data_IF_351530812828
#
_entry.id   IF_351530812828
#
_cell.length_a   1.000
_cell.length_b   1.000
_cell.length_c   1.000
_cell.angle_alpha   90.00
_cell.angle_beta   90.00
_cell.angle_gamma   90.00
#
_symmetry.space_group_name_H-M   'P 1'
#
loop_
_entity.id
_entity.type
_entity.pdbx_description
1 polymer ?
#
# COMPACT_ATOMS: atom_id res chain seq x y z
N UNK A 1 -17.92 16.23 -1.45
CA UNK A 1 -16.84 16.29 -1.79
C UNK A 1 -16.12 15.05 -1.59
N UNK A 2 -16.11 14.51 -2.67
CA UNK A 2 -15.28 12.40 -2.41
C UNK A 2 -13.91 12.54 -3.15
N UNK A 3 -13.64 11.57 -2.36
CA UNK A 3 -12.15 11.37 -2.70
C UNK A 3 -12.53 10.13 -3.65
N UNK A 4 -11.99 9.89 -5.25
CA UNK A 4 -11.80 9.25 -6.04
C UNK A 4 -11.22 7.90 -5.41
N UNK A 5 -11.67 6.21 -5.59
CA UNK A 5 -10.67 5.67 -5.30
C UNK A 5 -11.37 4.51 -6.01
N UNK A 6 -10.64 3.44 -6.24
CA UNK A 6 -11.41 2.35 -6.78
C UNK A 6 -11.43 1.07 -5.07
N UNK A 7 -13.22 0.87 -5.54
CA UNK A 7 -13.40 0.01 -4.35
C UNK A 7 -12.81 -1.33 -4.42
N UNK A 8 -12.49 -1.95 -3.51
CA UNK A 8 -12.84 -3.43 -2.96
C UNK A 8 -13.80 -4.16 -2.44
N UNK A 9 -14.47 -5.29 -3.24
CA UNK A 9 -15.06 -5.89 -2.90
C UNK A 9 -15.28 -6.96 -1.43
N UNK A 10 -14.78 -6.75 -0.64
CA UNK A 10 -14.52 -7.75 0.18
C UNK A 10 -15.89 -8.19 0.81
N UNK A 11 -16.53 -8.76 0.84
CA UNK A 11 -17.71 -9.71 0.61
C UNK A 11 -17.50 -10.53 -0.41
N UNK A 12 -17.16 -10.00 -1.62
CA UNK A 12 -17.36 -11.07 -2.95
C UNK A 12 -15.91 -11.71 -2.58
N UNK A 13 -15.42 -11.28 -2.10
CA UNK A 13 -13.71 -11.92 -1.85
C UNK A 13 -13.56 -12.94 -0.77
N UNK A 14 -14.28 -12.58 0.47
CA UNK A 14 -14.83 -13.86 1.33
C UNK A 14 -15.14 -14.62 0.83
N UNK A 15 -16.15 -14.62 -0.47
CA UNK A 15 -16.89 -16.07 -0.85
C UNK A 15 -16.15 -16.81 -2.10
N UNK A 16 -15.04 -16.24 -2.25
CA UNK A 16 -14.36 -16.55 -3.53
C UNK A 16 -13.57 -17.77 -2.87
N UNK A 17 -13.79 -19.03 -3.77
CA UNK A 17 -13.13 -20.04 -3.46
C UNK A 17 -11.66 -20.14 -3.83
N UNK A 18 -11.04 -18.72 -4.58
CA UNK A 18 -9.51 -19.00 -4.82
C UNK A 18 -8.55 -18.11 -3.50
N UNK A 19 -9.71 -17.66 -2.47
CA UNK A 19 -9.08 -17.47 -0.85
C UNK A 19 -8.74 -18.31 -0.53
N UNK A 20 -9.68 -19.38 -0.37
CA UNK A 20 -8.42 -20.11 0.59
C UNK A 20 -7.71 -21.33 -0.22
N UNK A 21 -7.65 -21.13 -1.22
CA UNK A 21 -6.44 -21.38 -2.14
C UNK A 21 -5.46 -20.76 -2.24
N UNK A 22 -5.37 -19.35 -2.04
CA UNK A 22 -4.05 -18.28 -2.07
C UNK A 22 -3.73 -18.46 -0.75
N UNK A 23 -4.25 -18.27 0.89
CA UNK A 23 -3.82 -18.87 1.76
C UNK A 23 -2.88 -19.66 2.08
N UNK A 24 -3.68 -20.95 1.44
CA UNK A 24 -2.80 -22.29 1.64
C UNK A 24 -1.34 -21.79 0.63
N UNK A 25 -1.66 -21.72 -0.20
CA UNK A 25 -0.59 -21.19 -0.98
C UNK A 25 0.50 -20.53 -0.41
N UNK A 26 0.34 -19.33 0.31
CA UNK A 26 0.89 -18.90 1.12
C UNK A 26 1.86 -19.22 1.99
N UNK A 27 0.78 -20.49 2.80
CA UNK A 27 1.73 -21.21 3.90
C UNK A 27 2.49 -22.16 3.40
N UNK A 28 2.15 -22.68 2.27
CA UNK A 28 2.95 -23.73 1.83
C UNK A 28 4.26 -22.79 0.87
N UNK A 29 4.63 -21.91 0.58
CA UNK A 29 5.40 -21.25 -0.03
C UNK A 29 7.03 -21.60 0.78
N UNK A 30 7.82 -22.53 -0.34
CA UNK A 30 9.08 -22.77 0.25
C UNK A 30 10.28 -22.11 -0.35
N UNK A 31 9.52 -21.71 -2.14
CA UNK A 31 10.86 -21.30 -2.86
C UNK A 31 11.46 -19.95 -2.44
N UNK A 32 10.59 -19.14 -1.40
CA UNK A 32 11.91 -18.01 -1.23
C UNK A 32 12.91 -17.48 -0.45
N UNK A 33 13.49 -18.81 -0.78
CA UNK A 33 14.80 -18.68 -0.18
C UNK A 33 15.79 -18.10 -0.97
N UNK A 34 15.38 -18.78 -2.55
CA UNK A 34 15.82 -19.07 -3.54
C UNK A 34 15.40 -17.84 -4.62
N UNK A 35 14.60 -17.14 -4.03
CA UNK A 35 13.98 -16.20 -5.27
C UNK A 35 14.89 -15.12 -5.40
N UNK A 36 14.69 -14.90 -6.60
CA UNK A 36 15.89 -13.26 -6.77
C UNK A 36 14.89 -12.07 -6.08
N UNK A 37 15.92 -11.43 -6.17
CA UNK A 37 14.92 -9.97 -5.36
C UNK A 37 13.84 -9.52 -5.81
N UNK A 38 13.80 -9.37 -7.09
CA UNK A 38 12.21 -8.89 -7.70
C UNK A 38 11.49 -10.06 -7.83
N UNK A 39 11.44 -11.08 -7.64
CA UNK A 39 10.53 -12.15 -7.34
C UNK A 39 10.08 -12.03 -5.90
N UNK A 40 11.05 -11.73 -4.80
CA UNK A 40 11.00 -11.76 -3.26
C UNK A 40 9.92 -10.40 -3.13
N UNK A 41 10.03 -9.13 -3.45
CA UNK A 41 9.73 -7.99 -3.96
C UNK A 41 8.22 -8.08 -4.12
N UNK A 42 8.24 -8.76 -5.18
CA UNK A 42 6.88 -9.11 -6.00
C UNK A 42 5.70 -9.53 -4.93
N UNK A 43 6.10 -10.65 -4.63
CA UNK A 43 5.54 -11.87 -3.67
C UNK A 43 5.10 -11.17 -2.41
N UNK A 44 5.97 -10.60 -1.73
CA UNK A 44 5.66 -9.97 -0.71
C UNK A 44 4.42 -8.75 -1.07
N UNK A 45 4.87 -7.66 -1.48
CA UNK A 45 3.38 -6.88 -1.90
C UNK A 45 2.39 -7.65 -2.24
N UNK A 46 2.24 -8.59 -2.74
CA UNK A 46 1.34 -9.76 -3.16
C UNK A 46 0.66 -10.14 -1.84
N UNK A 47 1.65 -10.02 -1.35
CA UNK A 47 1.37 -11.35 -0.05
C UNK A 47 0.19 -10.43 1.03
N UNK A 48 1.13 -9.10 1.45
CA UNK A 48 0.90 -7.87 2.03
C UNK A 48 -0.61 -7.66 1.90
N UNK A 49 -1.29 -7.46 0.42
CA UNK A 49 -2.08 -6.82 -0.43
C UNK A 49 -3.33 -7.91 0.05
N UNK A 50 -2.89 -9.50 -0.16
CA UNK A 50 -4.56 -10.32 -0.03
C UNK A 50 -4.14 -10.35 1.54
N UNK A 51 -3.39 -10.51 2.24
CA UNK A 51 -3.41 -10.58 3.56
C UNK A 51 -4.57 -9.79 4.83
N UNK A 52 -4.01 -8.03 4.01
CA UNK A 52 -4.83 -7.03 4.29
C UNK A 52 -6.59 -6.97 3.99
N UNK A 53 -6.39 -7.60 3.18
CA UNK A 53 -8.10 -8.39 2.37
C UNK A 53 -8.47 -9.29 3.06
N UNK A 54 -7.93 -9.79 3.20
CA UNK A 54 -7.94 -10.91 4.67
C UNK A 54 -8.55 -10.92 5.75
N UNK A 55 -7.87 -9.97 6.52
CA UNK A 55 -7.98 -9.47 7.45
C UNK A 55 -9.32 -9.03 7.55
N UNK A 56 -9.63 -8.05 6.61
CA UNK A 56 -10.91 -7.19 6.65
C UNK A 56 -12.32 -8.03 6.59
N UNK A 57 -11.77 -8.90 5.58
CA UNK A 57 -13.34 -9.94 5.07
C UNK A 57 -13.29 -11.06 6.46
N UNK A 58 -12.36 -11.51 6.96
CA UNK A 58 -12.24 -12.42 8.32
C UNK A 58 -12.85 -11.82 9.52
N UNK A 59 -12.74 -10.43 9.83
CA UNK A 59 -13.17 -9.62 10.68
C UNK A 59 -14.29 -9.45 10.49
N UNK A 60 -15.03 -9.45 9.32
CA UNK A 60 -16.44 -8.63 9.01
C UNK A 60 -16.71 -6.99 9.12
N UNK A 61 -14.61 -6.55 8.95
CA UNK A 61 -14.60 -4.93 9.42
C UNK A 61 -15.34 -4.17 8.26
N UNK A 62 -16.39 -3.33 8.48
CA UNK A 62 -17.09 -2.36 7.23
C UNK A 62 -16.88 -1.05 7.41
N UNK A 63 -16.14 -0.84 8.51
CA UNK A 63 -15.81 1.12 8.60
C UNK A 63 -14.72 1.38 8.19
N UNK A 64 -13.75 0.78 9.08
CA UNK A 64 -12.18 1.34 9.09
C UNK A 64 -11.06 0.05 9.63
N UNK A 65 -9.86 -0.53 9.06
CA UNK A 65 -9.05 -1.30 9.58
C UNK A 65 -8.52 -0.79 10.79
N UNK A 66 -8.38 0.10 11.39
CA UNK A 66 -8.18 1.00 12.89
C UNK A 66 -8.89 0.35 13.99
N UNK A 67 -10.31 -0.12 13.34
CA UNK A 67 -11.36 -0.90 14.81
C UNK A 67 -10.69 -1.99 14.68
N UNK A 68 -10.22 -2.78 14.10
CA UNK A 68 -9.85 -3.82 14.55
C UNK A 68 -8.08 -3.56 15.34
N UNK A 69 -7.97 -2.55 15.92
CA UNK A 69 -6.77 -2.10 16.78
C UNK A 69 -7.42 -2.77 18.29
N UNK A 70 -6.27 -2.66 18.94
CA UNK A 70 -6.36 -2.77 20.47
C UNK A 70 -6.11 -0.96 20.76
N UNK A 71 -6.45 -0.61 22.36
CA UNK A 71 -6.04 0.35 22.79
C UNK A 71 -4.88 0.71 22.82
N UNK A 72 -3.31 -0.15 22.87
CA UNK A 72 -2.43 -0.21 22.65
C UNK A 72 -1.51 -0.40 21.74
N UNK A 73 -2.13 -1.66 20.86
CA UNK A 73 -1.22 -1.85 19.75
C UNK A 73 -2.55 -1.81 18.66
N UNK A 74 -1.96 -1.20 17.09
CA UNK A 74 -1.95 -1.19 15.86
C UNK A 74 -2.51 -2.49 15.27
N UNK A 75 -3.24 -2.63 14.51
CA UNK A 75 -4.36 -4.16 13.82
C UNK A 75 -3.32 -4.88 12.85
N UNK A 76 -1.93 -3.84 12.37
CA UNK A 76 -1.05 -4.32 11.49
C UNK A 76 -0.24 -5.50 12.46
N UNK A 77 0.03 -4.99 13.97
CA UNK A 77 0.77 -5.71 14.90
C UNK A 77 0.10 -6.52 15.46
N UNK A 78 -0.92 -7.02 15.62
CA UNK A 78 -1.84 -7.89 16.14
C UNK A 78 -1.81 -9.11 15.48
N UNK A 79 -2.48 -9.32 14.00
CA UNK A 79 -2.98 -10.12 13.22
C UNK A 79 -1.68 -11.04 12.80
N UNK A 80 -1.48 -12.34 12.77
CA UNK A 80 -0.30 -13.00 12.49
C UNK A 80 -1.08 -14.26 11.48
N UNK A 81 0.18 -14.15 10.39
CA UNK A 81 -0.21 -15.16 9.55
C UNK A 81 0.83 -15.72 9.36
N UNK A 82 0.53 -17.34 8.61
CA UNK A 82 1.81 -18.03 8.40
C UNK A 82 2.02 -18.25 7.02
N UNK A 83 3.61 -17.44 6.69
CA UNK A 83 3.87 -17.48 5.26
C UNK A 83 5.37 -18.13 5.09
N UNK A 84 5.46 -19.47 4.32
CA UNK A 84 6.39 -20.43 4.16
C UNK A 84 7.00 -20.95 5.95
N UNK A 85 5.78 -21.05 6.41
CA UNK A 85 6.51 -21.84 7.74
C UNK A 85 6.28 -20.75 8.73
N UNK A 86 6.36 -19.54 8.45
CA UNK A 86 6.77 -18.29 9.45
C UNK A 86 5.92 -17.67 9.77
N UNK A 87 5.51 -17.18 11.08
CA UNK A 87 4.47 -16.26 11.57
C UNK A 87 4.99 -14.80 10.86
N UNK A 88 4.14 -14.03 10.38
CA UNK A 88 4.20 -12.67 9.66
C UNK A 88 3.45 -12.09 9.85
N UNK A 89 3.57 -10.73 10.64
CA UNK A 89 2.22 -9.78 10.61
C UNK A 89 2.26 -8.50 9.16
N UNK A 90 1.39 -8.09 8.82
CA UNK A 90 1.38 -6.62 8.42
C UNK A 90 2.86 -6.06 8.14
N UNK A 91 2.62 -5.14 9.75
CA UNK A 91 3.86 -4.30 9.96
C UNK A 91 5.38 -4.99 9.67
N UNK A 92 5.05 -6.74 10.50
CA UNK A 92 6.51 -7.23 9.80
C UNK A 92 6.88 -7.35 8.29
N UNK A 93 5.80 -7.42 7.39
CA UNK A 93 6.14 -7.36 5.61
C UNK A 93 6.46 -5.94 5.24
N UNK A 94 5.54 -4.70 6.19
CA UNK A 94 5.91 -3.54 5.26
C UNK A 94 7.43 -2.92 6.07
N UNK A 95 7.72 -3.03 7.39
CA UNK A 95 8.81 -2.48 8.05
C UNK A 95 9.97 -3.35 8.13
N UNK A 96 9.92 -4.84 8.13
CA UNK A 96 11.09 -5.70 7.83
C UNK A 96 11.72 -6.57 6.93
N UNK A 97 10.17 -6.45 5.82
CA UNK A 97 10.83 -7.02 4.80
C UNK A 97 10.69 -5.98 3.39
N UNK A 98 9.51 -5.24 3.29
CA UNK A 98 9.71 -4.62 1.82
C UNK A 98 10.61 -3.12 2.36
N UNK A 99 10.55 -2.35 3.08
CA UNK A 99 10.85 -1.42 3.30
C UNK A 99 12.44 -1.31 3.32
N UNK A 100 13.11 -2.04 3.65
CA UNK A 100 14.64 -2.48 3.67
C UNK A 100 15.25 -2.94 2.19
N UNK A 101 14.12 -3.57 1.48
CA UNK A 101 14.54 -3.45 0.03
C UNK A 101 14.81 -2.13 -0.66
N UNK A 102 14.61 -1.00 0.02
CA UNK A 102 15.26 0.19 -0.52
C UNK A 102 14.53 1.00 -1.70
N UNK A 103 13.04 0.27 -2.09
CA UNK A 103 12.30 1.14 -3.18
C UNK A 103 10.65 1.68 -2.58
N UNK A 104 11.00 2.98 -2.65
CA UNK A 104 9.96 3.49 -2.07
C UNK A 104 8.64 3.79 -2.63
N UNK A 105 8.64 3.41 -4.23
CA UNK A 105 7.51 3.03 -4.88
C UNK A 105 6.34 1.93 -4.23
N UNK A 106 7.29 0.81 -3.41
CA UNK A 106 5.97 0.17 -2.43
C UNK A 106 4.82 1.08 -1.49
N UNK A 107 5.21 1.86 -0.99
CA UNK A 107 4.42 2.67 -0.63
C UNK A 107 2.76 3.47 -1.58
N UNK A 108 3.49 3.16 -2.73
CA UNK A 108 2.02 3.01 -3.64
C UNK A 108 1.91 1.54 -4.80
N UNK A 109 2.22 0.77 -3.58
CA UNK A 109 1.86 -0.61 -4.29
C UNK A 109 0.88 -1.54 -3.56
N UNK A 110 1.27 -1.26 -1.95
CA UNK A 110 1.14 -2.11 -0.82
C UNK A 110 -0.65 -0.88 -0.28
N UNK A 111 -1.43 -1.57 -0.43
CA UNK A 111 -2.82 -0.99 0.43
C UNK A 111 -3.70 -1.59 1.76
N UNK A 112 -3.93 -0.29 2.71
CA UNK A 112 -3.72 -1.04 3.67
C UNK A 112 -5.55 -0.39 3.78
N UNK A 113 -6.36 -0.91 3.28
CA UNK A 113 -7.87 -0.83 3.29
C UNK A 113 -8.42 0.05 3.47
N UNK A 114 -7.78 1.65 2.86
CA UNK A 114 -8.35 3.17 3.27
C UNK A 114 -8.37 3.22 2.00
N UNK A 115 -9.35 4.51 2.37
CA UNK A 115 -9.75 5.36 1.13
C UNK A 115 -8.51 6.21 0.57
N UNK A 116 -8.04 6.46 1.25
CA UNK A 116 -6.57 7.39 1.17
C UNK A 116 -5.24 6.87 0.91
N UNK A 117 -5.18 5.48 0.88
CA UNK A 117 -4.34 4.66 0.69
C UNK A 117 -4.18 5.01 -1.23
N UNK A 118 -3.15 4.85 -1.51
CA UNK A 118 -3.50 4.26 -3.08
C UNK A 118 -4.17 3.07 -3.90
N UNK A 119 -4.86 3.17 -4.56
CA UNK A 119 -5.42 1.85 -5.09
C UNK A 119 -4.92 1.02 -5.51
N UNK A 120 -5.64 -0.33 -5.11
CA UNK A 120 -4.86 -1.51 -5.23
C UNK A 120 -5.28 -2.08 -6.34
N UNK A 121 -3.96 -2.30 -7.53
CA UNK A 121 -3.88 -2.80 -8.71
C UNK A 121 -4.58 -4.03 -8.72
N UNK A 122 -5.48 -4.47 -10.08
CA UNK A 122 -5.82 -5.22 -10.84
C UNK A 122 -5.66 -6.33 -10.99
N UNK A 123 -3.90 -6.54 -11.10
CA UNK A 123 -3.16 -7.63 -11.33
C UNK A 123 -2.42 -7.64 -10.41
N UNK A 124 -1.67 -8.56 -10.40
CA UNK A 124 -0.41 -9.26 -9.27
C UNK A 124 0.59 -9.24 -9.90
N UNK A 125 1.25 -8.32 -9.03
CA UNK A 125 3.20 -8.23 -8.73
C UNK A 125 3.25 -9.39 -9.71
N UNK A 126 4.56 -9.41 -10.42
CA UNK A 126 5.19 -10.55 -11.64
C UNK A 126 6.36 -9.96 -11.10
N UNK A 127 7.57 -11.08 -11.08
CA UNK A 127 9.10 -10.71 -11.17
C UNK A 127 9.68 -10.11 -12.43
N UNK A 128 9.09 -10.75 -13.53
CA UNK A 128 8.89 -10.28 -14.98
C UNK A 128 8.72 -9.06 -15.33
N UNK A 129 7.68 -8.10 -14.94
CA UNK A 129 7.04 -6.87 -14.97
C UNK A 129 7.07 -5.58 -14.08
N UNK A 130 8.04 -6.11 -12.36
CA UNK A 130 7.74 -5.67 -11.33
C UNK A 130 8.21 -4.03 -11.38
N UNK A 131 9.28 -3.81 -12.22
CA UNK A 131 9.48 -2.43 -12.50
C UNK A 131 8.44 -1.50 -13.45
N UNK A 132 8.22 -2.60 -14.52
CA UNK A 132 7.12 -1.36 -15.02
C UNK A 132 5.89 -1.62 -14.24
N UNK A 133 5.37 -2.51 -13.84
CA UNK A 133 4.14 -2.22 -12.27
C UNK A 133 3.98 -1.26 -11.58
N UNK A 134 5.52 -1.56 -10.95
CA UNK A 134 5.67 -0.28 -9.57
C UNK A 134 5.76 1.12 -10.59
N UNK A 135 6.36 1.56 -11.56
CA UNK A 135 6.28 2.58 -12.11
C UNK A 135 5.06 3.39 -12.66
N UNK A 136 4.84 2.18 -13.00
CA UNK A 136 3.02 2.57 -13.80
C UNK A 136 2.40 3.01 -12.47
N UNK A 137 2.10 2.09 -11.41
CA UNK A 137 1.44 2.08 -10.28
C UNK A 137 1.87 3.68 -9.15
N UNK A 138 2.76 3.69 -9.68
CA UNK A 138 3.08 5.25 -9.03
C UNK A 138 2.85 6.71 -9.72
N UNK A 139 2.84 6.02 -10.90
CA UNK A 139 2.23 7.61 -11.80
C UNK A 139 0.96 7.49 -11.97
N UNK A 140 0.66 6.09 -11.64
CA UNK A 140 -1.39 6.65 -11.64
C UNK A 140 -1.62 7.16 -10.48
N UNK A 141 -0.88 6.57 -9.15
CA UNK A 141 -1.30 7.05 -7.69
C UNK A 141 -1.32 8.65 -7.78
N UNK A 142 0.37 9.51 -8.29
CA UNK A 142 0.49 10.47 -8.33
C UNK A 142 -0.70 11.45 -8.66
N UNK A 143 -1.37 10.63 -9.75
CA UNK A 143 -2.45 11.59 -10.53
C UNK A 143 -4.11 11.95 -9.75
N UNK A 144 -3.75 11.19 -8.90
CA UNK A 144 -4.85 11.09 -7.73
C UNK A 144 -4.83 12.24 -6.98
N UNK A 145 -5.60 13.17 -7.48
CA UNK A 145 -5.68 14.97 -6.57
C UNK A 145 -6.82 14.75 -5.41
N UNK A 146 -6.83 13.97 -5.41
CA UNK A 146 -7.96 13.94 -3.98
C UNK A 146 -7.05 13.44 -2.74
N UNK A 147 -6.50 12.32 -2.72
CA UNK A 147 -5.62 11.41 -2.17
C UNK A 147 -3.80 11.14 -2.12
N UNK A 148 -3.61 11.56 -3.26
CA UNK A 148 -1.87 11.65 -3.30
C UNK A 148 -1.10 12.99 -3.46
N UNK A 149 -1.37 13.13 -4.27
CA UNK A 149 -0.65 15.03 -4.37
C UNK A 149 -1.65 15.70 -5.55
N UNK A 150 -2.05 17.22 -4.61
CA UNK A 150 -2.76 18.05 -5.65
C UNK A 150 -1.90 19.70 -5.67
N UNK A 151 -1.33 19.92 -6.40
CA UNK A 151 -0.62 21.47 -6.40
C UNK A 151 -1.54 22.58 -6.70
N UNK A 152 -1.91 23.51 -5.58
CA UNK A 152 -2.10 24.76 -6.05
C UNK A 152 -1.82 25.81 -6.52
N UNK A 153 -2.04 26.46 -7.56
CA UNK A 153 -0.84 27.37 -8.01
C UNK A 153 -1.77 28.97 -7.52
N UNK A 154 -2.79 29.15 -7.00
CA UNK A 154 -3.73 30.32 -6.16
C UNK A 154 -2.10 30.47 -5.37
N UNK A 155 -2.43 29.60 -4.34
CA UNK A 155 -1.38 29.61 -3.07
C UNK A 155 0.28 29.29 -3.59
N UNK A 156 0.71 28.56 -4.35
CA UNK A 156 1.79 27.77 -4.45
C UNK A 156 2.04 26.88 -3.59
N UNK A 157 1.33 25.85 -2.88
CA UNK A 157 0.83 25.12 -2.35
C UNK A 157 1.00 23.76 -2.83
N UNK A 158 1.75 22.58 -2.85
CA UNK A 158 1.35 21.40 -2.92
C UNK A 158 1.39 20.67 -1.73
N UNK A 159 0.16 19.72 -2.18
CA UNK A 159 -0.47 18.95 -0.95
C UNK A 159 -0.33 17.25 -1.18
N UNK A 160 0.38 17.11 -0.30
CA UNK A 160 0.92 15.79 -0.53
C UNK A 160 -0.12 14.68 0.21
N UNK A 161 -0.02 13.57 0.32
CA UNK A 161 -0.55 12.64 0.82
C UNK A 161 0.31 12.04 2.36
N UNK A 162 -0.71 11.99 3.20
CA UNK A 162 0.50 11.60 4.53
C UNK A 162 1.18 10.57 4.58
N UNK A 163 1.99 9.90 3.56
CA UNK A 163 2.59 8.91 3.62
C UNK A 163 3.56 9.00 3.41
N UNK A 164 3.90 10.21 2.35
CA UNK A 164 5.14 11.08 2.42
C UNK A 164 5.71 11.55 3.78
N UNK A 165 5.23 11.66 4.40
CA UNK A 165 5.51 11.98 5.81
C UNK A 165 5.40 10.85 6.91
N UNK A 166 5.10 10.20 6.70
CA UNK A 166 5.20 8.97 7.56
C UNK A 166 6.42 8.10 7.46
N UNK A 167 6.66 7.99 5.88
CA UNK A 167 7.70 7.28 5.38
C UNK A 167 9.29 7.72 4.36
N UNK A 168 9.03 9.81 5.02
CA UNK A 168 9.76 10.81 4.61
C UNK A 168 11.61 10.49 3.91
N UNK A 169 11.97 9.13 5.09
CA UNK A 169 12.82 8.37 5.29
C UNK A 169 13.32 7.48 4.14
N UNK A 170 12.31 7.25 3.71
CA UNK A 170 12.36 5.74 2.48
C UNK A 170 12.76 6.69 0.69
N UNK A 171 12.15 8.04 0.86
CA UNK A 171 12.25 8.63 -0.57
C UNK A 171 13.38 9.84 -0.66
N UNK A 172 14.35 8.40 -0.73
CA UNK A 172 15.93 9.39 -0.48
C UNK A 172 15.88 10.08 -2.14
N UNK A 173 16.98 11.53 -1.94
CA UNK A 173 17.78 11.91 -0.77
C UNK A 173 16.55 12.49 -0.21
N UNK A 174 15.63 13.04 -0.31
CA UNK A 174 13.97 13.84 0.28
C UNK A 174 12.95 13.29 -0.81
N UNK A 175 11.63 14.11 -0.46
CA UNK A 175 10.56 13.45 -1.45
C UNK A 175 10.11 14.40 -2.62
N UNK A 176 10.83 15.58 -2.98
CA UNK A 176 10.78 16.42 -3.51
C UNK A 176 11.67 15.93 -4.50
N UNK A 177 13.03 15.76 -4.23
CA UNK A 177 13.68 15.06 -5.28
C UNK A 177 13.10 13.78 -5.93
N UNK A 178 12.49 12.74 -5.10
CA UNK A 178 11.96 12.01 -5.46
C UNK A 178 10.60 11.75 -6.65
N UNK A 179 9.88 12.89 -6.37
CA UNK A 179 8.97 13.41 -7.04
C UNK A 179 9.28 14.11 -8.22
N UNK A 180 10.44 14.58 -8.71
CA UNK A 180 10.78 15.36 -9.72
C UNK A 180 11.11 13.80 -10.73
N UNK A 181 11.24 12.73 -10.68
CA UNK A 181 11.42 11.44 -11.45
C UNK A 181 10.34 11.23 -12.16
N UNK A 182 8.95 11.72 -11.49
CA UNK A 182 7.89 11.75 -12.13
C UNK A 182 7.18 13.41 -12.53
N UNK A 183 7.85 14.09 -12.85
CA UNK A 183 7.85 15.43 -13.96
C UNK A 183 6.94 16.48 -12.66
N UNK A 184 7.09 16.13 -11.20
CA UNK A 184 6.28 16.52 -10.46
C UNK A 184 7.72 18.22 -9.83
N UNK A 185 7.49 19.08 -10.26
CA UNK A 185 8.66 19.95 -10.18
C UNK A 185 7.83 20.92 -9.27
N UNK A 186 8.55 21.62 -8.16
CA UNK A 186 7.79 22.93 -7.29
C UNK A 186 9.23 23.99 -7.79
N UNK A 187 8.77 24.93 -7.05
CA UNK A 187 9.57 26.05 -7.03
C UNK A 187 10.44 26.29 -5.32
N UNK A 188 11.17 26.74 -5.79
CA UNK A 188 11.80 26.60 -4.18
C UNK A 188 11.33 27.41 -2.93
N UNK A 189 10.09 28.13 -2.90
CA UNK A 189 9.51 29.01 -2.30
C UNK A 189 7.66 28.18 -2.42
N UNK A 190 7.60 26.63 -2.82
CA UNK A 190 6.59 26.12 -2.75
C UNK A 190 6.40 25.13 -1.37
N UNK A 191 5.42 25.81 -0.96
CA UNK A 191 4.36 25.37 0.70
C UNK A 191 4.40 24.23 0.33
N UNK A 192 4.74 23.28 1.41
CA UNK A 192 4.29 21.40 1.15
C UNK A 192 3.09 21.53 2.81
N UNK A 193 2.34 20.99 2.26
CA UNK A 193 0.84 21.07 3.35
C UNK A 193 0.62 19.15 3.19
N UNK A 194 0.27 18.64 4.20
CA UNK A 194 -0.49 16.99 3.94
C UNK A 194 -1.79 17.12 4.10
N UNK A 195 -2.46 16.47 2.93
CA UNK A 195 -3.89 15.97 3.12
C UNK A 195 -3.96 14.96 4.29
N UNK A 196 -5.63 15.39 4.86
CA UNK A 196 -6.41 14.72 5.66
C UNK A 196 -5.95 13.06 5.31
N UNK A 197 -5.80 12.13 6.03
CA UNK A 197 -6.06 10.99 5.54
C UNK A 197 -7.31 10.17 5.89
N UNK A 198 -7.90 9.67 5.17
CA UNK A 198 -9.17 9.14 5.32
C UNK A 198 -8.89 7.35 5.69
N UNK A 199 -9.36 7.20 6.61
CA UNK A 199 -8.90 5.97 7.26
C UNK A 199 -10.33 4.62 6.80
N UNK A 200 -11.51 5.64 6.42
CA UNK A 200 -12.43 4.75 5.86
C UNK A 200 -12.37 3.88 4.94
N UNK A 201 -12.98 2.20 5.30
CA UNK A 201 -12.57 1.46 4.32
C UNK A 201 -12.76 1.88 2.70
N UNK A 202 -11.79 1.37 2.10
CA UNK A 202 -12.35 1.52 0.60
C UNK A 202 -12.89 0.77 -0.15
N UNK A 203 -14.51 0.33 0.68
CA UNK A 203 -14.76 -0.64 0.04
C UNK A 203 -15.92 -0.02 -1.39
N UNK A 204 -16.18 -1.54 -2.47
CA UNK A 204 -16.62 -1.00 -3.33
C UNK A 204 -18.34 -0.41 -2.96
N UNK A 205 -18.48 0.64 -3.58
CA UNK A 205 -20.11 1.04 -3.61
C UNK A 205 -20.94 0.61 -4.74
#
# INVERSE_FOLDING_TARGET
>A
DGIDYIGVDYTGWGHDPHHAQAMQALQKVSTLAHATPSERKAFWINAYNFLTIDLITSKNEKTSIKNLGGLIQSPWKIYRWKVGGKDVTLDEIEHKILRPMGDPRIHMAINCASISCPDLRQEAYTASKLEQQLDQQTRTALKNTGKILRYDAATNTLFLSSIFKWFDEDFKPDVMTWLKRYEIHSSDNTKIQYLTYNWELNIKK
#
